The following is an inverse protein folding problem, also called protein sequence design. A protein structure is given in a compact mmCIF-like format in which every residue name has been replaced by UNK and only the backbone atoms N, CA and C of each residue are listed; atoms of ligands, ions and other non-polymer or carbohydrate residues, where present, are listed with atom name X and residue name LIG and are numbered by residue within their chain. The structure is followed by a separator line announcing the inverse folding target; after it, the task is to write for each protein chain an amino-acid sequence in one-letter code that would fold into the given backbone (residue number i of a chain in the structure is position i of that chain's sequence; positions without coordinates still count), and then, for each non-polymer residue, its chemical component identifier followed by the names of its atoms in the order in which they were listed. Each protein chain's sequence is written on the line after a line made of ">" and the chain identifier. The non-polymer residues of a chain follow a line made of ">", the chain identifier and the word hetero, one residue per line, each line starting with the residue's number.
data_IF_404952265086
#
_entry.id   IF_404952265086
#
_cell.length_a   1.000
_cell.length_b   1.000
_cell.length_c   1.000
_cell.angle_alpha   90.00
_cell.angle_beta   90.00
_cell.angle_gamma   90.00
#
_symmetry.space_group_name_H-M   'P 1'
#
loop_
_entity.id
_entity.type
_entity.pdbx_description
1 polymer ?
#
# COMPACT_ATOMS: atom_id res chain seq x y z
N UNK A 1 12.10 15.20 12.24
CA UNK A 1 12.58 13.92 11.95
C UNK A 1 11.65 14.33 10.18
N UNK A 2 12.41 14.07 8.85
CA UNK A 2 12.30 14.25 7.81
C UNK A 2 11.38 12.67 7.38
N UNK A 3 10.03 12.56 7.43
CA UNK A 3 8.99 11.98 7.35
C UNK A 3 9.21 11.28 6.21
N UNK A 4 9.56 9.64 6.38
CA UNK A 4 9.94 9.02 5.39
C UNK A 4 8.35 8.37 4.29
N UNK A 5 7.09 9.28 4.08
CA UNK A 5 6.44 9.34 4.10
C UNK A 5 6.59 10.00 2.36
N UNK A 6 7.23 10.54 1.94
CA UNK A 6 7.65 11.29 0.41
C UNK A 6 8.53 9.72 -0.17
N UNK A 7 8.49 8.93 0.29
CA UNK A 7 9.73 7.93 -0.44
C UNK A 7 9.09 7.71 -1.53
N UNK A 8 10.07 6.99 -2.87
CA UNK A 8 9.55 6.62 -4.31
C UNK A 8 8.29 5.47 -4.16
N UNK A 9 7.14 5.59 -4.65
CA UNK A 9 5.93 5.15 -4.90
C UNK A 9 6.33 4.07 -5.72
N UNK A 10 6.70 2.67 -5.26
CA UNK A 10 6.82 1.33 -5.77
C UNK A 10 5.71 0.55 -6.55
N UNK A 11 4.22 0.54 -5.98
CA UNK A 11 3.31 0.33 -6.52
C UNK A 11 2.36 0.96 -6.01
N UNK A 12 1.09 1.00 -6.91
CA UNK A 12 0.18 1.40 -6.83
C UNK A 12 -1.67 -0.20 -6.91
N UNK A 13 -2.23 0.14 -5.63
CA UNK A 13 -2.68 -1.26 -5.62
C UNK A 13 -4.47 -0.62 -6.28
N UNK A 14 -4.71 -0.45 -6.67
CA UNK A 14 -6.45 0.31 -6.89
C UNK A 14 -7.59 -0.52 -6.07
N UNK A 15 -8.11 0.15 -5.11
CA UNK A 15 -9.12 -0.68 -4.34
C UNK A 15 -10.66 0.44 -4.44
N UNK A 16 -11.64 -0.41 -4.93
CA UNK A 16 -12.89 -0.01 -4.96
C UNK A 16 -13.48 -0.18 -3.83
N UNK A 17 -14.41 0.86 -3.35
CA UNK A 17 -15.66 0.30 -1.67
C UNK A 17 -16.54 -0.85 -2.19
N UNK A 18 -16.32 -2.02 -1.52
CA UNK A 18 -17.06 -3.11 -1.48
C UNK A 18 -17.48 -3.20 0.17
N UNK A 19 -18.81 -3.75 -0.11
CA UNK A 19 -19.33 -4.29 0.98
C UNK A 19 -19.13 -5.45 1.65
N UNK A 20 -18.12 -6.29 0.74
CA UNK A 20 -17.70 -8.11 0.83
C UNK A 20 -15.79 -7.41 1.09
N UNK A 21 -15.34 -8.27 1.52
CA UNK A 21 -13.35 -8.34 1.83
C UNK A 21 -13.78 -9.17 0.34
N UNK A 22 -12.39 -7.98 -0.06
CA UNK A 22 -11.83 -8.10 -1.72
C UNK A 22 -10.46 -8.66 -1.66
N UNK A 23 -9.71 -9.76 -2.32
CA UNK A 23 -8.20 -9.51 -2.63
C UNK A 23 -7.92 -9.10 -3.66
N UNK A 24 -6.54 -7.95 -3.62
CA UNK A 24 -5.98 -7.27 -4.01
C UNK A 24 -4.61 -7.32 -4.46
N UNK A 25 -4.33 -7.12 -5.63
CA UNK A 25 -2.51 -7.26 -5.72
C UNK A 25 -1.99 -6.15 -6.52
N UNK A 26 -0.60 -5.75 -6.28
CA UNK A 26 0.11 -5.19 -7.14
C UNK A 26 1.18 -5.33 -7.55
N UNK A 27 1.88 -5.46 -8.43
CA UNK A 27 3.71 -5.93 -8.42
C UNK A 27 4.05 -4.66 -8.20
N UNK A 28 5.19 -5.12 -7.75
CA UNK A 28 6.05 -4.08 -7.86
C UNK A 28 7.61 -4.82 -7.37
N UNK A 29 9.16 -4.52 -7.59
CA UNK A 29 10.38 -4.75 -7.42
C UNK A 29 10.67 -4.50 -6.60
N UNK A 30 11.28 -5.36 -5.02
CA UNK A 30 12.35 -4.30 -4.66
C UNK A 30 13.42 -4.85 -4.79
N UNK A 31 14.52 -4.21 -4.89
CA UNK A 31 15.63 -4.65 -4.83
C UNK A 31 16.48 -5.16 -3.52
N UNK A 32 17.42 -6.62 -3.69
CA UNK A 32 17.66 -7.03 -2.72
C UNK A 32 18.19 -6.11 -1.22
N UNK A 33 18.00 -6.68 -0.57
CA UNK A 33 18.50 -5.81 1.13
C UNK A 33 17.16 -6.23 2.08
N UNK A 34 17.37 -5.20 3.12
CA UNK A 34 16.39 -5.13 4.48
C UNK A 34 16.29 -3.36 3.68
N UNK A 35 14.82 -3.19 3.37
CA UNK A 35 14.40 -1.80 3.34
C UNK A 35 12.63 -1.95 4.25
N UNK A 36 12.67 -0.81 4.08
CA UNK A 36 11.17 -0.48 5.05
C UNK A 36 10.16 0.01 4.02
N UNK A 37 8.93 -0.49 4.34
CA UNK A 37 7.91 -0.86 3.64
C UNK A 37 6.77 -0.05 3.90
N UNK A 38 6.13 0.79 3.41
CA UNK A 38 5.63 2.28 4.04
C UNK A 38 4.43 1.52 3.02
N UNK A 39 3.18 1.85 3.61
CA UNK A 39 1.72 1.59 3.10
C UNK A 39 1.18 2.80 3.29
N UNK A 40 0.90 3.62 2.37
CA UNK A 40 -0.08 5.03 2.51
C UNK A 40 -1.25 4.88 1.26
N UNK A 41 -2.48 5.40 2.18
CA UNK A 41 -3.82 5.33 2.08
C UNK A 41 -3.83 6.43 1.47
N UNK A 42 -4.39 6.36 0.05
CA UNK A 42 -4.97 7.96 -0.94
C UNK A 42 -6.46 7.60 -1.33
N UNK A 43 -7.44 8.11 -0.15
CA UNK A 43 -8.56 8.40 -0.56
C UNK A 43 -9.41 9.11 0.39
N UNK A 44 -10.80 9.36 0.44
CA UNK A 44 -11.45 9.84 1.51
C UNK A 44 -12.21 8.46 2.02
N UNK A 45 -12.14 8.07 3.35
CA UNK A 45 -12.66 7.15 4.28
C UNK A 45 -11.90 6.47 5.13
N UNK A 46 -12.05 5.26 5.41
CA UNK A 46 -11.26 4.24 6.11
C UNK A 46 -11.19 3.03 5.16
N UNK A 47 -10.18 2.41 4.97
CA UNK A 47 -9.94 1.19 4.33
C UNK A 47 -9.63 -0.29 5.41
N UNK A 48 -10.17 -1.58 5.55
CA UNK A 48 -10.38 -2.20 6.44
C UNK A 48 -9.29 -3.40 5.69
N UNK A 49 -8.05 -3.43 6.53
CA UNK A 49 -7.00 -4.27 5.21
C UNK A 49 -6.29 -5.30 6.25
N UNK A 50 -6.27 -6.77 5.48
CA UNK A 50 -5.29 -7.57 5.95
C UNK A 50 -4.33 -8.31 5.31
N UNK A 51 -3.13 -8.71 5.58
CA UNK A 51 -2.51 -9.48 5.18
C UNK A 51 -2.56 -11.10 5.28
N UNK A 52 -2.16 -11.91 4.39
CA UNK A 52 -2.89 -13.13 5.09
C UNK A 52 -1.52 -13.88 4.67
#
# INVERSE_FOLDING_TARGET
>A
MQDEKDGEIRAVIPVRPSADWQEKSGEFHIETGVRALYFTYRGSGSIDWQWV
#
